data_IF_004552640005
#
_entry.id   IF_004552640005
#
_cell.length_a   1.000
_cell.length_b   1.000
_cell.length_c   1.000
_cell.angle_alpha   90.00
_cell.angle_beta   90.00
_cell.angle_gamma   90.00
#
_symmetry.space_group_name_H-M   'P 1'
#
loop_
_entity.id
_entity.type
_entity.pdbx_description
1 polymer ?
#
# COMPACT_ATOMS: atom_id res chain seq x y z
N UNK A 1 -52.13 1.06 -46.30
CA UNK A 1 -49.91 0.35 -46.06
C UNK A 1 -50.56 -0.90 -45.63
N UNK A 2 -50.10 -1.79 -46.63
CA UNK A 2 -49.92 -3.24 -46.89
C UNK A 2 -49.27 -3.81 -45.34
N UNK A 3 -49.32 -4.63 -44.83
CA UNK A 3 -49.07 -5.34 -44.04
C UNK A 3 -47.59 -5.28 -43.63
N UNK A 4 -47.31 -6.02 -44.75
CA UNK A 4 -45.97 -6.16 -45.46
C UNK A 4 -44.95 -5.55 -44.99
N UNK A 5 -45.24 -3.81 -45.54
CA UNK A 5 -44.05 -3.09 -45.61
C UNK A 5 -44.70 -2.25 -44.25
N UNK A 6 -45.60 -2.34 -43.30
CA UNK A 6 -45.69 -2.20 -41.83
C UNK A 6 -44.70 -3.08 -40.99
N UNK A 7 -44.91 -3.81 -41.56
CA UNK A 7 -43.84 -5.29 -40.13
C UNK A 7 -42.08 -4.53 -41.09
N UNK A 8 -42.20 -4.46 -42.13
CA UNK A 8 -40.74 -3.89 -42.34
C UNK A 8 -40.41 -2.92 -42.25
N UNK A 9 -40.81 -1.95 -42.08
CA UNK A 9 -40.59 -0.58 -41.16
C UNK A 9 -40.42 -0.87 -39.71
N UNK A 10 -41.51 -1.44 -38.93
CA UNK A 10 -41.08 -1.92 -37.89
C UNK A 10 -39.48 -2.37 -37.72
N UNK A 11 -39.52 -3.73 -38.23
CA UNK A 11 -38.07 -4.04 -38.36
C UNK A 11 -36.95 -3.01 -38.30
N UNK A 12 -37.14 -2.33 -39.39
CA UNK A 12 -35.62 -1.40 -39.46
C UNK A 12 -35.80 0.13 -38.78
N UNK A 13 -37.03 0.37 -37.90
CA UNK A 13 -37.02 1.03 -37.01
C UNK A 13 -36.47 0.21 -35.46
N UNK A 14 -36.72 -1.04 -35.10
CA UNK A 14 -36.10 -1.83 -34.08
C UNK A 14 -34.68 -1.99 -34.54
N UNK A 15 -34.38 -2.03 -35.49
CA UNK A 15 -32.28 -2.10 -36.00
C UNK A 15 -31.79 -0.87 -36.21
N UNK A 16 -33.14 0.00 -36.15
CA UNK A 16 -32.30 1.43 -35.71
C UNK A 16 -31.88 1.86 -34.59
N UNK A 17 -32.88 2.22 -33.69
CA UNK A 17 -32.95 1.49 -31.98
C UNK A 17 -32.05 0.96 -31.59
N UNK A 18 -31.91 -0.77 -32.34
CA UNK A 18 -31.11 -1.50 -31.63
C UNK A 18 -29.97 -0.66 -31.48
N UNK A 19 -29.50 -0.23 -32.72
CA UNK A 19 -28.17 0.53 -33.12
C UNK A 19 -27.57 1.95 -32.53
N UNK A 20 -29.23 2.93 -32.28
CA UNK A 20 -28.72 3.85 -31.32
C UNK A 20 -28.57 4.13 -30.11
N UNK A 21 -29.34 2.27 -29.53
CA UNK A 21 -28.91 2.22 -28.05
C UNK A 21 -27.36 1.67 -28.01
N UNK A 22 -27.53 1.03 -28.93
CA UNK A 22 -25.52 0.42 -28.45
C UNK A 22 -24.47 1.26 -29.16
N UNK A 23 -24.69 2.35 -29.93
CA UNK A 23 -24.04 3.41 -29.92
C UNK A 23 -23.63 4.58 -28.92
N UNK A 24 -25.41 4.51 -27.97
CA UNK A 24 -25.16 5.53 -26.85
C UNK A 24 -24.67 4.69 -25.30
N UNK A 25 -25.09 3.34 -25.44
CA UNK A 25 -24.38 2.40 -24.89
C UNK A 25 -22.35 2.62 -24.64
N UNK A 26 -21.84 2.67 -26.24
CA UNK A 26 -20.69 2.66 -26.36
C UNK A 26 -20.19 3.87 -25.68
N UNK A 27 -20.45 5.25 -26.46
CA UNK A 27 -21.03 6.33 -25.87
C UNK A 27 -20.70 6.51 -24.45
N UNK A 28 -21.40 5.92 -23.94
CA UNK A 28 -21.60 6.08 -22.34
C UNK A 28 -20.41 5.35 -21.71
N UNK A 29 -19.82 4.25 -22.27
CA UNK A 29 -18.53 3.64 -21.62
C UNK A 29 -17.59 4.03 -21.71
N UNK A 30 -17.57 5.04 -22.70
CA UNK A 30 -16.48 5.46 -23.78
C UNK A 30 -16.00 7.00 -22.65
N UNK A 31 -17.02 7.53 -22.36
CA UNK A 31 -17.11 8.45 -21.22
C UNK A 31 -17.07 8.26 -19.36
N UNK A 32 -17.37 6.75 -19.66
CA UNK A 32 -16.93 6.43 -17.86
C UNK A 32 -15.80 5.14 -17.90
N UNK A 33 -15.08 5.52 -18.27
CA UNK A 33 -14.14 4.40 -18.43
C UNK A 33 -13.53 3.66 -16.67
N UNK A 34 -13.98 3.74 -16.22
CA UNK A 34 -14.15 3.27 -14.52
C UNK A 34 -15.31 2.11 -14.50
N UNK A 35 -16.27 2.07 -15.53
CA UNK A 35 -17.24 0.94 -15.12
C UNK A 35 -16.51 0.20 -15.93
N UNK A 36 -16.16 0.15 -16.97
CA UNK A 36 -14.95 -1.06 -17.93
C UNK A 36 -13.87 -1.56 -16.63
N UNK A 37 -13.37 -0.43 -15.87
CA UNK A 37 -12.47 -1.40 -15.18
C UNK A 37 -13.11 -1.59 -13.82
N UNK A 38 -14.26 -1.21 -13.21
CA UNK A 38 -14.88 -1.48 -12.14
C UNK A 38 -15.67 -3.50 -12.62
N UNK A 39 -16.10 -3.75 -13.90
CA UNK A 39 -16.44 -4.61 -14.09
C UNK A 39 -15.76 -5.51 -14.96
N UNK A 40 -14.52 -5.29 -15.36
CA UNK A 40 -13.26 -6.06 -15.70
C UNK A 40 -12.38 -6.68 -14.70
N UNK A 41 -12.92 -5.98 -13.16
CA UNK A 41 -11.72 -6.29 -12.21
C UNK A 41 -12.91 -7.04 -11.05
N UNK A 42 -14.11 -7.39 -11.56
CA UNK A 42 -15.29 -8.27 -10.84
C UNK A 42 -15.36 -9.52 -11.60
N UNK A 43 -15.14 -9.77 -12.73
CA UNK A 43 -14.85 -11.15 -13.88
C UNK A 43 -13.84 -11.30 -13.41
N UNK A 44 -13.15 -10.60 -13.09
CA UNK A 44 -11.39 -11.29 -13.06
C UNK A 44 -11.23 -11.85 -11.84
N UNK A 45 -12.37 -11.74 -10.67
CA UNK A 45 -12.42 -12.17 -9.42
C UNK A 45 -13.19 -13.24 -9.10
N UNK A 46 -14.29 -13.11 -10.16
CA UNK A 46 -14.92 -14.37 -10.23
C UNK A 46 -14.68 -15.03 -10.59
N UNK A 47 -13.29 -15.19 -11.76
CA UNK A 47 -12.59 -16.29 -12.41
C UNK A 47 -11.73 -16.90 -11.47
N UNK A 48 -11.14 -16.03 -10.95
CA UNK A 48 -9.86 -16.29 -9.89
C UNK A 48 -10.23 -17.18 -8.85
N UNK A 49 -11.37 -16.92 -7.57
CA UNK A 49 -12.20 -17.08 -6.73
C UNK A 49 -12.76 -18.77 -6.93
N UNK A 50 -13.69 -18.25 -7.68
CA UNK A 50 -14.66 -19.36 -8.45
C UNK A 50 -15.55 -19.48 -6.88
N UNK A 51 -16.52 -18.77 -6.58
CA UNK A 51 -16.98 -18.68 -5.38
C UNK A 51 -18.36 -19.04 -5.96
N UNK A 52 -18.68 -20.20 -4.85
CA UNK A 52 -19.89 -20.82 -4.46
C UNK A 52 -21.25 -20.64 -4.74
N UNK A 53 -21.24 -18.91 -4.39
CA UNK A 53 -22.36 -18.21 -4.45
C UNK A 53 -22.02 -16.96 -5.42
N UNK A 54 -22.14 -16.70 -6.56
CA UNK A 54 -21.83 -15.61 -7.70
C UNK A 54 -22.63 -14.64 -7.07
N UNK A 55 -23.95 -14.30 -6.41
CA UNK A 55 -24.90 -13.09 -6.46
C UNK A 55 -23.92 -12.66 -4.73
N UNK A 56 -23.89 -13.92 -3.87
CA UNK A 56 -23.56 -13.36 -2.27
C UNK A 56 -22.01 -12.69 -2.63
N UNK A 57 -21.64 -13.64 -3.74
CA UNK A 57 -19.99 -12.77 -4.02
C UNK A 57 -20.18 -11.57 -4.34
N UNK A 58 -20.76 -11.12 -5.60
CA UNK A 58 -21.40 -9.54 -6.16
C UNK A 58 -21.56 -8.46 -4.80
N UNK A 59 -22.59 -8.92 -3.75
CA UNK A 59 -23.60 -8.23 -2.66
C UNK A 59 -21.98 -7.86 -2.04
N UNK A 60 -20.83 -8.60 -1.90
CA UNK A 60 -19.79 -8.21 -1.13
C UNK A 60 -18.55 -7.47 -1.82
N UNK A 61 -18.52 -7.72 -2.97
CA UNK A 61 -17.80 -7.29 -3.96
C UNK A 61 -18.22 -6.00 -4.18
N UNK A 62 -19.34 -5.68 -4.49
CA UNK A 62 -19.78 -4.33 -4.80
C UNK A 62 -20.66 -3.34 -3.36
N UNK A 63 -20.63 -4.51 -2.28
CA UNK A 63 -20.60 -3.27 -0.96
C UNK A 63 -19.61 -2.49 -0.99
N UNK A 64 -18.51 -2.94 -1.39
CA UNK A 64 -16.71 -1.72 -1.42
C UNK A 64 -17.41 -0.71 -2.22
N UNK A 65 -18.03 -0.51 -2.51
CA UNK A 65 -18.48 0.91 -4.17
C UNK A 65 -19.91 1.73 -3.06
N UNK A 66 -20.41 0.99 -2.15
CA UNK A 66 -21.58 1.27 -1.31
C UNK A 66 -21.09 2.19 -0.66
N UNK A 67 -19.80 2.33 -0.14
CA UNK A 67 -19.57 2.74 1.18
C UNK A 67 -18.80 4.53 1.32
N UNK A 68 -20.56 4.97 1.27
CA UNK A 68 -21.41 5.92 1.73
C UNK A 68 -21.86 5.98 3.13
N UNK A 69 -21.19 5.03 3.82
CA UNK A 69 -21.36 4.94 4.98
C UNK A 69 -20.24 4.07 5.88
N UNK A 70 -20.02 5.18 6.50
CA UNK A 70 -19.09 5.26 8.31
C UNK A 70 -18.18 3.68 8.11
N UNK A 71 -17.71 3.18 7.15
CA UNK A 71 -16.58 2.75 7.69
C UNK A 71 -15.18 3.90 8.02
N UNK A 72 -15.05 4.43 9.13
CA UNK A 72 -13.58 4.92 9.50
C UNK A 72 -11.89 4.45 8.96
N UNK A 73 -12.05 4.54 7.43
CA UNK A 73 -10.50 4.11 6.95
C UNK A 73 -9.35 5.35 7.18
N UNK A 74 -8.49 4.56 7.90
CA UNK A 74 -7.62 5.12 8.74
C UNK A 74 -6.55 4.89 7.52
N UNK A 75 -5.64 6.23 7.11
CA UNK A 75 -4.79 6.43 6.03
C UNK A 75 -3.87 5.67 6.51
N UNK A 76 -2.82 4.66 5.85
CA UNK A 76 -1.21 4.34 6.12
C UNK A 76 -0.74 5.03 6.64
N UNK A 77 0.31 4.42 7.47
CA UNK A 77 1.59 5.31 7.93
C UNK A 77 2.93 4.74 7.37
N UNK A 78 3.62 5.85 6.51
CA UNK A 78 4.73 5.26 5.77
C UNK A 78 5.70 5.54 6.64
N UNK A 79 6.84 5.03 7.30
CA UNK A 79 7.77 4.77 8.14
C UNK A 79 9.12 5.12 7.62
N UNK A 80 9.99 6.06 7.42
CA UNK A 80 11.06 6.32 6.49
C UNK A 80 12.07 6.80 7.67
N UNK A 81 13.48 6.26 7.38
CA UNK A 81 14.59 6.54 8.34
C UNK A 81 15.95 5.84 7.83
N UNK A 82 17.05 6.76 8.21
CA UNK A 82 18.33 5.79 7.98
C UNK A 82 18.60 4.38 8.85
N UNK A 83 19.47 3.81 8.30
CA UNK A 83 19.75 2.51 9.19
C UNK A 83 20.57 2.83 10.11
N UNK A 84 20.01 2.31 11.50
CA UNK A 84 20.74 2.55 12.50
C UNK A 84 19.67 3.93 13.57
N UNK A 85 18.62 4.62 12.98
CA UNK A 85 18.14 5.73 13.36
C UNK A 85 17.40 5.09 15.21
N UNK A 86 17.25 3.40 14.62
CA UNK A 86 16.03 2.73 15.98
C UNK A 86 14.70 3.00 15.64
N UNK A 87 14.04 2.86 13.97
CA UNK A 87 13.18 2.25 13.58
C UNK A 87 12.51 0.88 14.34
N UNK A 88 13.02 -0.10 14.12
CA UNK A 88 12.06 -1.26 14.69
C UNK A 88 12.12 -1.10 15.55
N UNK A 89 12.97 -0.28 16.87
CA UNK A 89 12.58 -0.60 18.50
C UNK A 89 11.32 0.49 18.48
N UNK A 90 11.48 1.74 18.19
CA UNK A 90 9.90 2.06 18.34
C UNK A 90 8.50 2.00 17.43
N UNK A 91 8.93 1.22 16.33
CA UNK A 91 7.82 -0.04 15.52
C UNK A 91 7.12 -0.93 16.93
N UNK A 92 8.39 -1.33 17.25
CA UNK A 92 7.90 -2.72 18.35
C UNK A 92 7.27 -2.27 19.69
N UNK A 93 7.61 -0.76 19.80
CA UNK A 93 6.67 -0.22 21.23
C UNK A 93 5.05 -0.07 20.66
N UNK A 94 5.27 0.87 19.58
CA UNK A 94 4.20 1.25 18.97
C UNK A 94 3.11 0.28 19.16
N UNK A 95 3.44 -1.21 18.23
CA UNK A 95 2.42 -2.23 17.99
C UNK A 95 2.43 -2.97 19.48
N UNK A 96 2.99 -2.70 20.20
CA UNK A 96 2.86 -3.56 21.52
C UNK A 96 2.33 -2.83 22.37
N UNK A 97 2.07 -1.14 22.37
CA UNK A 97 1.04 -0.84 23.22
C UNK A 97 -0.42 -0.69 22.49
N UNK A 98 -0.31 -0.54 21.29
CA UNK A 98 -1.33 -0.34 20.67
C UNK A 98 -1.88 -1.59 20.07
N UNK A 99 -1.74 -2.93 19.93
CA UNK A 99 -2.04 -3.57 18.70
C UNK A 99 -3.11 -3.90 18.51
N UNK A 100 -4.24 -2.83 18.71
CA UNK A 100 -5.64 -3.13 18.02
C UNK A 100 -5.58 -1.94 17.20
N UNK A 101 -4.52 -0.71 16.72
CA UNK A 101 -4.85 0.28 15.95
C UNK A 101 -3.88 0.07 15.05
N UNK A 102 -2.53 -0.48 15.45
CA UNK A 102 -1.40 -0.71 14.68
C UNK A 102 -1.13 -1.90 14.12
N UNK A 103 -0.79 -2.40 12.64
CA UNK A 103 -0.20 -3.64 12.37
C UNK A 103 0.46 -3.61 11.04
N UNK A 104 1.21 -4.31 10.94
CA UNK A 104 2.46 -4.14 10.16
C UNK A 104 2.43 -4.43 8.64
N UNK A 105 2.45 -3.95 7.68
CA UNK A 105 2.29 -4.54 6.40
C UNK A 105 3.55 -5.61 5.81
N UNK A 106 3.01 -6.95 6.21
CA UNK A 106 3.42 -7.82 5.53
C UNK A 106 3.77 -8.02 3.90
N UNK A 107 4.88 -7.23 3.56
CA UNK A 107 5.44 -7.53 2.35
C UNK A 107 5.30 -8.71 1.56
N UNK A 108 5.72 -8.83 0.34
CA UNK A 108 5.48 -9.93 -0.41
C UNK A 108 6.99 -10.13 -0.77
N UNK A 109 7.63 -11.46 -1.17
CA UNK A 109 9.24 -11.39 -1.30
C UNK A 109 9.12 -12.52 -2.54
N UNK A 110 10.26 -13.09 -3.37
CA UNK A 110 10.47 -13.97 -4.11
C UNK A 110 11.77 -14.45 -3.76
N UNK A 111 12.23 -13.97 -2.41
CA UNK A 111 13.43 -14.98 -2.00
C UNK A 111 12.81 -16.31 -1.26
N UNK A 112 13.08 -17.51 -1.00
CA UNK A 112 12.53 -18.52 0.08
C UNK A 112 12.67 -18.05 1.03
N UNK A 113 12.42 -18.14 2.06
CA UNK A 113 11.91 -17.86 3.47
C UNK A 113 13.38 -18.81 4.10
N UNK A 114 13.70 -17.93 5.16
CA UNK A 114 15.27 -18.56 6.25
C UNK A 114 14.13 -19.49 7.33
N UNK A 115 15.20 -19.92 7.92
CA UNK A 115 14.75 -20.79 9.11
C UNK A 115 13.93 -20.27 10.13
N UNK A 116 13.15 -20.43 10.86
CA UNK A 116 12.34 -19.58 11.61
C UNK A 116 11.00 -18.63 10.90
N UNK A 117 11.31 -18.04 9.51
CA UNK A 117 10.25 -17.25 8.92
C UNK A 117 8.99 -18.39 8.74
N UNK A 118 8.03 -17.46 8.68
CA UNK A 118 6.71 -17.88 8.80
C UNK A 118 5.75 -16.95 7.55
N UNK A 119 5.20 -18.04 6.26
CA UNK A 119 4.42 -17.29 5.12
C UNK A 119 3.37 -16.15 5.99
N UNK A 120 3.14 -15.27 5.41
CA UNK A 120 2.10 -14.45 5.70
C UNK A 120 2.44 -13.46 7.35
N UNK A 121 2.93 -14.10 8.18
CA UNK A 121 3.59 -13.01 9.09
C UNK A 121 4.72 -12.42 9.03
N UNK A 122 5.91 -12.78 8.48
CA UNK A 122 7.21 -12.35 8.06
C UNK A 122 7.17 -11.52 6.78
N UNK A 123 6.75 -12.55 5.94
CA UNK A 123 6.73 -12.17 4.05
C UNK A 123 5.71 -12.98 3.93
N UNK A 124 4.80 -12.63 2.59
CA UNK A 124 3.95 -13.53 1.86
C UNK A 124 5.76 -13.93 0.84
N UNK A 125 5.75 -15.20 1.01
CA UNK A 125 6.79 -15.68 0.23
C UNK A 125 6.12 -16.22 -0.99
N UNK A 126 6.64 -16.12 -1.99
CA UNK A 126 5.53 -16.01 -3.87
C UNK A 126 6.73 -16.32 -4.48
N UNK A 127 6.32 -17.18 -5.99
CA UNK A 127 7.42 -17.16 -6.89
C UNK A 127 8.00 -15.96 -7.88
N UNK A 128 8.94 -16.26 -8.72
CA UNK A 128 9.07 -14.78 -9.35
C UNK A 128 7.94 -14.61 -10.41
N UNK A 129 7.48 -15.93 -10.77
CA UNK A 129 6.89 -15.37 -12.13
C UNK A 129 5.26 -15.02 -11.52
N UNK A 130 5.29 -15.41 -10.26
CA UNK A 130 3.84 -14.73 -9.33
C UNK A 130 4.05 -13.47 -9.32
N UNK A 131 4.79 -12.90 -8.74
CA UNK A 131 5.14 -11.63 -8.33
C UNK A 131 5.45 -10.82 -9.72
N UNK A 132 5.93 -11.23 -10.74
CA UNK A 132 5.59 -10.48 -12.05
C UNK A 132 4.36 -10.39 -12.63
N UNK A 133 3.51 -11.35 -12.29
CA UNK A 133 1.88 -11.50 -12.98
C UNK A 133 1.28 -10.33 -11.87
N UNK A 134 1.69 -10.05 -10.71
CA UNK A 134 1.53 -9.17 -10.12
C UNK A 134 1.80 -7.81 -10.13
N UNK A 135 3.12 -7.65 -10.33
CA UNK A 135 3.30 -6.50 -11.30
C UNK A 135 2.41 -6.13 -12.13
N UNK A 136 2.34 -7.08 -13.40
CA UNK A 136 1.27 -6.76 -14.42
C UNK A 136 0.18 -6.11 -14.21
N UNK A 137 -0.49 -6.67 -13.49
CA UNK A 137 -2.12 -6.42 -12.86
C UNK A 137 -2.12 -5.19 -11.92
N UNK A 138 -0.72 -4.37 -11.63
CA UNK A 138 -0.62 -3.32 -10.88
C UNK A 138 -1.15 -3.20 -9.22
N UNK A 139 -0.81 -4.61 -8.85
CA UNK A 139 -0.99 -4.82 -7.31
C UNK A 139 -0.25 -4.16 -6.43
N UNK A 140 0.89 -3.69 -6.98
CA UNK A 140 2.14 -3.18 -5.83
C UNK A 140 2.10 -1.80 -5.87
N UNK A 141 1.77 -1.53 -4.41
CA UNK A 141 2.20 0.29 -4.50
C UNK A 141 3.56 0.86 -4.24
N UNK A 142 4.41 -0.17 -4.47
CA UNK A 142 5.85 0.01 -4.42
C UNK A 142 6.29 -1.61 -4.91
N UNK A 143 7.67 -1.88 -5.89
CA UNK A 143 8.20 -2.55 -5.39
C UNK A 143 10.12 -2.38 -5.84
N UNK A 144 10.94 -3.53 -5.20
CA UNK A 144 12.01 -3.26 -5.67
C UNK A 144 13.01 -4.80 -5.84
N UNK A 145 14.13 -4.71 -6.73
CA UNK A 145 14.90 -5.84 -7.03
C UNK A 145 16.25 -5.55 -5.98
N UNK A 146 16.54 -6.85 -5.27
CA UNK A 146 17.23 -6.38 -4.04
C UNK A 146 18.32 -7.92 -3.51
N UNK A 147 19.42 -8.07 -4.36
CA UNK A 147 19.99 -9.35 -4.32
C UNK A 147 19.25 -10.25 -5.64
N UNK A 148 18.92 -9.86 -6.86
CA UNK A 148 18.25 -10.42 -7.62
C UNK A 148 16.73 -11.17 -6.87
N UNK A 149 16.25 -10.75 -5.60
CA UNK A 149 14.60 -10.83 -5.27
C UNK A 149 13.56 -10.24 -5.57
N UNK A 150 12.58 -9.85 -5.63
CA UNK A 150 11.74 -8.85 -5.82
C UNK A 150 11.36 -8.42 -4.09
N UNK A 151 10.96 -7.87 -3.81
CA UNK A 151 10.14 -7.29 -2.30
C UNK A 151 8.99 -5.97 -2.47
N UNK A 152 7.47 -6.53 -2.14
CA UNK A 152 6.74 -4.91 -2.46
C UNK A 152 5.78 -5.43 -1.97
N UNK A 153 5.03 -4.15 -1.61
CA UNK A 153 4.05 -3.67 -0.45
C UNK A 153 2.57 -4.12 -1.52
N UNK A 154 2.43 -5.00 -1.36
CA UNK A 154 0.78 -5.17 -1.89
C UNK A 154 -0.36 -4.34 -1.51
N UNK A 155 -0.94 -3.63 -2.39
CA UNK A 155 -2.44 -3.04 -1.82
C UNK A 155 -3.12 -3.48 -1.41
N UNK A 156 -3.76 -5.00 -1.44
CA UNK A 156 -4.91 -5.41 -0.86
C UNK A 156 -4.72 -5.48 0.36
N UNK A 157 -3.31 -5.78 0.80
CA UNK A 157 -2.77 -6.18 2.31
C UNK A 157 -3.31 -4.69 2.93
N UNK A 158 -2.83 -3.57 2.42
CA UNK A 158 -2.63 -2.52 3.00
C UNK A 158 -4.19 -2.09 2.80
N UNK A 159 -4.89 -2.26 1.60
CA UNK A 159 -6.15 -1.73 1.87
C UNK A 159 -7.42 -2.94 3.07
N UNK A 160 -6.92 -4.25 3.25
CA UNK A 160 -7.45 -5.09 4.51
C UNK A 160 -7.36 -4.13 5.68
N UNK A 161 -6.18 -3.96 5.98
CA UNK A 161 -5.82 -3.24 7.30
C UNK A 161 -6.95 -2.38 7.80
N UNK A 162 -6.82 -1.39 6.46
CA UNK A 162 -7.76 -0.51 6.75
C UNK A 162 -8.83 -0.28 6.78
N UNK A 163 -9.89 -1.53 6.00
CA UNK A 163 -11.00 -2.00 6.32
C UNK A 163 -11.33 -2.39 7.81
N UNK A 164 -10.29 -3.06 8.40
CA UNK A 164 -10.14 -2.82 9.49
C UNK A 164 -10.09 -2.21 10.57
N UNK A 165 -10.39 -1.15 10.20
CA UNK A 165 -10.36 0.62 11.53
C UNK A 165 -8.76 0.50 11.90
N UNK A 166 -7.61 0.13 11.29
CA UNK A 166 -6.25 -0.14 11.64
C UNK A 166 -5.27 0.84 10.92
N UNK A 167 -4.58 1.31 11.38
CA UNK A 167 -3.62 2.17 10.65
C UNK A 167 -2.34 1.03 10.19
N UNK A 168 -2.48 0.64 8.79
CA UNK A 168 -1.17 0.19 8.16
C UNK A 168 0.28 0.62 7.35
N UNK A 169 1.20 -0.10 8.87
CA UNK A 169 2.42 1.04 8.74
C UNK A 169 3.04 -0.20 8.03
N UNK A 170 4.13 1.18 7.64
CA UNK A 170 4.62 0.62 6.27
C UNK A 170 6.07 0.76 6.69
N UNK A 171 7.07 0.01 6.78
CA UNK A 171 8.49 0.25 7.32
C UNK A 171 9.35 0.58 5.75
N UNK A 172 9.75 1.57 5.16
CA UNK A 172 10.29 1.45 4.01
C UNK A 172 11.35 2.33 3.70
N UNK A 173 12.41 2.40 3.12
CA UNK A 173 13.30 3.58 2.54
C UNK A 173 12.75 4.69 1.81
N UNK A 174 12.87 5.73 1.39
CA UNK A 174 13.59 6.69 1.30
C UNK A 174 12.76 6.60 -0.26
N UNK A 175 13.26 6.06 -1.16
CA UNK A 175 12.68 6.01 -2.69
C UNK A 175 11.56 4.85 -2.83
N UNK A 176 11.29 4.50 -1.69
CA UNK A 176 10.19 2.80 -1.77
C UNK A 176 9.06 4.06 -1.04
N UNK A 177 9.49 5.02 -0.29
CA UNK A 177 8.19 6.14 0.42
C UNK A 177 8.25 7.02 -1.31
N UNK A 178 9.01 7.57 -2.09
CA UNK A 178 8.86 8.47 -3.06
C UNK A 178 8.16 7.49 -3.96
N UNK A 179 8.24 6.35 -4.47
CA UNK A 179 7.05 5.50 -5.06
C UNK A 179 5.71 5.92 -4.92
N UNK A 180 5.46 5.55 -3.22
CA UNK A 180 4.19 5.24 -2.62
C UNK A 180 3.62 6.88 -2.62
N UNK A 181 3.84 7.67 -2.10
CA UNK A 181 4.02 8.96 -2.21
C UNK A 181 2.76 9.40 -4.02
N UNK A 182 3.44 8.67 -4.64
CA UNK A 182 3.39 9.11 -6.49
C UNK A 182 2.37 7.68 -6.73
N UNK A 183 2.28 6.23 -6.38
CA UNK A 183 0.92 5.61 -6.25
C UNK A 183 -0.34 6.07 -5.72
N UNK A 184 -0.19 7.09 -4.71
CA UNK A 184 -1.12 7.19 -3.29
C UNK A 184 -1.41 8.82 -3.02
N UNK A 185 -1.47 9.75 -4.02
CA UNK A 185 -1.45 10.99 -4.11
C UNK A 185 -1.79 11.15 -2.54
N UNK A 186 -1.61 12.22 -1.05
CA UNK A 186 -2.37 13.07 0.04
C UNK A 186 -3.14 11.57 0.81
N UNK A 187 -2.88 10.02 0.52
CA UNK A 187 -3.73 8.48 1.38
C UNK A 187 -3.24 8.53 2.14
N UNK A 188 -1.50 8.73 2.77
CA UNK A 188 -0.97 8.24 3.41
C UNK A 188 -0.23 9.20 4.15
N UNK A 189 0.13 8.85 5.50
CA UNK A 189 0.77 9.88 6.27
C UNK A 189 2.11 9.12 6.72
N UNK A 190 3.50 10.15 6.51
CA UNK A 190 4.96 10.05 5.93
C UNK A 190 5.35 10.79 7.51
N UNK A 191 5.93 9.74 8.37
CA UNK A 191 7.28 9.76 9.18
C UNK A 191 8.53 9.55 8.47
N UNK A 192 9.63 10.43 8.99
CA UNK A 192 11.10 9.82 8.90
C UNK A 192 11.49 9.94 10.14
N UNK A 193 12.26 9.15 10.77
CA UNK A 193 12.98 8.81 11.87
C UNK A 193 14.16 9.23 11.66
N UNK A 194 14.73 10.03 12.27
CA UNK A 194 16.42 10.41 12.11
C UNK A 194 17.14 10.69 13.60
N UNK A 195 18.26 10.63 13.72
CA UNK A 195 19.16 10.65 14.52
C UNK A 195 19.43 12.31 14.83
N UNK A 196 19.91 12.33 16.13
CA UNK A 196 19.76 13.86 16.69
C UNK A 196 21.16 14.58 15.64
N UNK A 197 22.33 13.38 16.12
CA UNK A 197 23.59 13.74 14.57
C UNK A 197 23.84 12.66 13.98
N UNK A 198 24.88 12.74 13.29
CA UNK A 198 26.00 12.21 12.34
C UNK A 198 26.61 11.34 13.78
N UNK A 199 27.45 11.77 14.06
CA UNK A 199 27.89 11.39 15.50
C UNK A 199 27.46 10.31 15.82
N UNK A 200 25.90 10.58 16.99
CA UNK A 200 25.29 9.70 17.52
C UNK A 200 24.68 8.47 16.45
N UNK A 201 24.30 8.68 14.99
CA UNK A 201 24.22 7.39 14.20
C UNK A 201 25.68 6.81 14.36
N UNK A 202 26.69 7.32 13.98
CA UNK A 202 28.14 6.65 13.97
C UNK A 202 28.49 5.33 15.32
N UNK A 203 28.00 6.14 16.00
CA UNK A 203 27.98 5.60 17.72
C UNK A 203 27.42 4.32 17.91
N UNK A 204 25.84 4.73 17.45
CA UNK A 204 24.99 3.91 16.87
C UNK A 204 25.24 2.35 16.19
N UNK A 205 25.70 2.79 15.44
CA UNK A 205 26.40 1.60 14.46
C UNK A 205 27.41 0.99 14.53
N UNK A 206 28.53 2.07 14.99
CA UNK A 206 29.85 1.28 16.05
C UNK A 206 29.43 -0.09 17.08
N UNK A 207 28.25 0.85 17.87
CA UNK A 207 27.71 -0.15 19.31
C UNK A 207 26.94 -0.97 19.15
N UNK A 208 26.80 -1.95 17.84
CA UNK A 208 26.62 -3.52 17.82
C UNK A 208 27.72 -4.08 17.96
N UNK A 209 29.13 -3.55 17.42
CA UNK A 209 30.13 -4.57 17.54
C UNK A 209 30.32 -5.90 16.26
N UNK A 210 29.45 -5.69 15.82
CA UNK A 210 29.38 -6.86 14.81
C UNK A 210 29.51 -6.46 13.19
N UNK A 211 30.11 -5.47 13.45
CA UNK A 211 30.40 -4.81 12.05
C UNK A 211 31.79 -4.01 11.42
N UNK A 212 32.68 -4.27 10.39
CA UNK A 212 33.99 -3.88 10.30
C UNK A 212 33.49 -1.98 9.96
N UNK A 213 35.02 -1.58 9.94
CA UNK A 213 34.86 0.27 9.65
C UNK A 213 34.36 0.16 8.27
N UNK A 214 34.73 -0.68 7.87
CA UNK A 214 33.83 -0.42 5.97
C UNK A 214 32.94 -0.43 5.94
N UNK A 215 32.00 -1.20 6.32
CA UNK A 215 30.91 -1.54 6.63
C UNK A 215 30.31 -0.10 7.47
N UNK A 216 30.51 0.50 8.29
CA UNK A 216 30.32 1.26 8.89
C UNK A 216 30.03 2.55 7.98
N UNK A 217 31.72 2.77 7.72
CA UNK A 217 31.55 3.98 6.56
C UNK A 217 30.52 3.87 5.16
N UNK A 218 30.37 2.63 4.64
CA UNK A 218 29.32 2.51 3.86
C UNK A 218 27.87 2.68 4.27
N UNK A 219 27.44 2.78 5.54
CA UNK A 219 26.06 2.37 5.96
C UNK A 219 26.13 4.30 6.67
N UNK A 220 27.49 4.92 6.44
CA UNK A 220 27.27 6.41 7.20
C UNK A 220 26.61 7.27 5.93
N UNK A 221 27.81 6.67 4.55
CA UNK A 221 27.00 7.36 3.17
C UNK A 221 26.11 7.40 2.80
N UNK A 222 25.31 5.86 3.15
CA UNK A 222 24.12 5.48 2.59
C UNK A 222 22.92 6.03 3.67
N UNK A 223 23.16 6.58 5.06
CA UNK A 223 22.52 7.04 5.68
C UNK A 223 22.41 8.54 5.28
N UNK A 224 23.32 9.23 4.76
CA UNK A 224 23.18 10.51 4.68
C UNK A 224 22.86 10.97 3.28
N UNK A 225 22.64 9.76 2.45
CA UNK A 225 21.71 10.03 0.65
C UNK A 225 20.46 10.23 1.42
N UNK A 226 19.67 9.22 2.06
CA UNK A 226 18.84 9.01 2.46
C UNK A 226 18.00 9.85 3.64
N UNK A 227 18.68 10.91 4.52
CA UNK A 227 18.44 12.44 5.13
C UNK A 227 18.47 13.49 3.92
N UNK A 228 19.08 13.28 3.10
CA UNK A 228 19.11 14.50 1.75
C UNK A 228 18.01 13.95 1.44
N UNK A 229 17.96 13.08 0.70
CA UNK A 229 16.57 12.98 0.10
C UNK A 229 15.18 12.78 1.11
N UNK A 230 15.21 12.48 1.99
CA UNK A 230 13.90 12.94 2.50
C UNK A 230 13.66 14.22 2.72
N UNK A 231 14.68 15.47 3.16
CA UNK A 231 14.54 16.25 3.16
C UNK A 231 14.24 16.70 1.60
N UNK A 232 14.95 16.85 0.29
CA UNK A 232 14.55 17.38 -0.80
C UNK A 232 12.97 16.88 -1.44
N UNK A 233 12.50 15.59 -1.09
CA UNK A 233 11.00 15.19 -0.76
C UNK A 233 9.65 15.95 -0.05
N UNK A 234 10.55 16.13 0.85
CA UNK A 234 9.91 17.58 1.80
C UNK A 234 8.42 17.48 2.54
N UNK A 235 8.14 16.26 1.97
CA UNK A 235 6.41 15.43 2.88
C UNK A 235 6.53 14.98 3.87
N UNK A 236 7.74 14.37 4.86
CA UNK A 236 7.77 13.70 5.86
C UNK A 236 7.26 14.50 7.27
N UNK A 237 6.37 14.13 8.16
CA UNK A 237 7.35 14.88 9.45
C UNK A 237 8.38 13.86 10.15
N UNK A 238 9.32 15.17 10.74
CA UNK A 238 10.65 14.81 10.88
C UNK A 238 10.65 14.34 12.66
N UNK A 239 11.05 13.24 13.06
CA UNK A 239 11.41 13.02 14.12
C UNK A 239 12.85 12.19 14.76
N UNK A 240 13.07 13.22 15.22
CA UNK A 240 14.06 13.21 16.14
C UNK A 240 14.52 11.65 17.17
N UNK A 241 15.35 11.04 17.38
CA UNK A 241 15.27 9.56 18.14
C UNK A 241 16.75 10.16 19.27
N UNK A 242 16.48 10.84 19.68
CA UNK A 242 17.57 11.19 20.81
C UNK A 242 17.79 9.97 21.76
N UNK A 243 16.34 10.00 22.83
CA UNK A 243 16.02 9.07 23.44
C UNK A 243 14.62 8.34 23.68
N UNK A 244 15.29 7.29 23.38
CA UNK A 244 13.49 6.28 23.10
C UNK A 244 12.23 6.17 24.02
N UNK A 245 12.32 6.40 24.91
CA UNK A 245 10.86 7.03 25.36
C UNK A 245 10.38 8.29 25.01
N UNK A 246 11.19 9.59 25.22
CA UNK A 246 10.68 10.78 25.23
C UNK A 246 10.05 10.66 23.66
N UNK A 247 11.74 9.66 22.49
CA UNK A 247 10.72 9.86 20.99
C UNK A 247 9.51 9.10 20.90
N UNK A 248 9.12 7.93 21.38
CA UNK A 248 7.85 7.49 21.82
C UNK A 248 6.80 8.49 21.58
N UNK A 249 6.86 9.14 22.71
CA UNK A 249 5.97 10.08 23.73
C UNK A 249 5.83 11.10 21.98
N UNK A 250 6.01 11.82 21.58
CA UNK A 250 6.39 12.76 20.61
C UNK A 250 6.11 11.90 19.44
N UNK A 251 6.20 10.45 18.94
CA UNK A 251 5.62 9.72 17.82
C UNK A 251 4.17 9.38 18.60
N UNK A 252 3.48 9.43 19.47
CA UNK A 252 2.37 9.31 19.92
C UNK A 252 1.32 10.72 20.06
N UNK A 253 1.87 11.64 20.35
CA UNK A 253 1.73 13.06 20.34
C UNK A 253 1.28 13.29 18.34
N UNK A 254 2.36 12.93 17.61
CA UNK A 254 2.19 13.51 16.27
C UNK A 254 1.23 12.59 15.88
N UNK A 255 0.85 10.83 16.06
CA UNK A 255 -0.24 10.29 15.26
C UNK A 255 -1.60 10.14 15.98
N UNK A 256 -1.48 10.95 16.91
CA UNK A 256 -2.71 11.74 17.34
C UNK A 256 -3.38 13.03 16.75
N UNK A 257 -2.38 13.90 16.04
CA UNK A 257 -2.90 14.72 15.01
C UNK A 257 -2.92 14.05 13.46
N UNK A 258 -2.79 13.01 13.50
CA UNK A 258 -2.70 12.53 11.85
C UNK A 258 -4.25 11.29 12.22
N UNK A 259 -4.40 10.58 13.21
CA UNK A 259 -5.59 9.82 13.70
C UNK A 259 -6.23 9.98 14.93
N UNK A 260 -7.22 11.54 14.53
CA UNK A 260 -7.84 11.97 15.74
C UNK A 260 -9.06 11.27 16.86
N UNK A 261 -9.29 9.75 15.64
CA UNK A 261 -9.91 9.08 15.73
C UNK A 261 -10.08 7.77 16.35
N UNK A 262 -8.41 7.77 16.69
CA UNK A 262 -7.55 6.53 17.86
C UNK A 262 -7.74 6.35 18.87
N UNK A 263 -7.94 5.72 19.47
CA UNK A 263 -7.69 5.92 21.07
C UNK A 263 -6.30 5.60 21.35
N UNK A 264 -5.25 6.86 21.32
CA UNK A 264 -3.99 6.59 21.37
C UNK A 264 -3.48 7.36 23.04
#
# INVERSE_FOLDING_TARGET
MDQQQFDSELQTYFLHIKHEIKQEHIEYLKKHPELNQILNDFTSQIILEKPDNVYQYAKEYFSFFNQEKDLKTCKPLVVSGASGVGKGTLLQMLFKQYPQQFVFSVSYTTRAPRPGEVHGQHYYFVSKEEFQKEIEKKAFLEYCEVHGNYYGTHLAQVQKVMKQGQVCVIEIDVQGAEKISKSMPNQCNYIFINAPSTEELRKRLTGRGTETEEVIEKRMKNAEKEIEKAHQLGFYNELLNDDLQKTMKKLIDLLKTFYTDLKL
#
